data_IF_385534975173
#
_entry.id   IF_385534975173
#
_cell.length_a   1.000
_cell.length_b   1.000
_cell.length_c   1.000
_cell.angle_alpha   90.00
_cell.angle_beta   90.00
_cell.angle_gamma   90.00
#
_symmetry.space_group_name_H-M   'P 1'
#
loop_
_entity.id
_entity.type
_entity.pdbx_description
1 polymer ?
#
# COMPACT_ATOMS: atom_id res chain seq x y z
N UNK A 1 10.84 0.05 -32.34
CA UNK A 1 10.89 -1.17 -31.66
C UNK A 1 12.31 -1.20 -31.20
N UNK A 2 11.94 -0.72 -29.51
CA UNK A 2 13.52 -1.11 -28.26
C UNK A 2 13.64 -1.98 -28.01
N UNK A 3 15.20 -2.78 -28.19
CA UNK A 3 15.23 -4.14 -27.80
C UNK A 3 15.35 -4.14 -25.93
N UNK A 4 14.57 -4.95 -25.52
CA UNK A 4 14.11 -4.97 -24.36
C UNK A 4 15.67 -4.95 -23.16
N UNK A 5 16.02 -4.30 -22.31
CA UNK A 5 17.43 -4.01 -21.91
C UNK A 5 17.32 -5.52 -21.23
N UNK A 6 18.91 -6.03 -21.36
CA UNK A 6 18.65 -7.38 -20.65
C UNK A 6 18.26 -6.87 -19.06
N UNK A 7 17.96 -8.10 -18.42
CA UNK A 7 17.71 -8.11 -17.07
C UNK A 7 18.68 -7.27 -15.99
N UNK A 8 20.03 -7.52 -16.21
CA UNK A 8 21.09 -7.21 -15.50
C UNK A 8 20.98 -5.85 -15.44
N UNK A 9 21.10 -4.72 -16.82
CA UNK A 9 21.05 -3.83 -16.50
C UNK A 9 19.90 -2.83 -15.76
N UNK A 10 18.98 -3.61 -15.88
CA UNK A 10 17.56 -2.40 -14.84
C UNK A 10 17.94 -3.24 -13.61
N UNK A 11 18.74 -4.14 -13.26
CA UNK A 11 18.79 -4.60 -11.92
C UNK A 11 19.80 -3.95 -11.44
N UNK A 12 20.65 -3.50 -11.92
CA UNK A 12 22.02 -2.40 -11.69
C UNK A 12 21.67 -1.36 -11.95
N UNK A 13 20.53 -0.63 -12.29
CA UNK A 13 19.94 0.81 -12.50
C UNK A 13 19.19 0.85 -10.93
N UNK A 14 18.10 -0.36 -10.74
CA UNK A 14 17.62 -0.55 -9.52
C UNK A 14 18.41 -0.06 -8.08
N UNK A 15 19.70 -1.26 -8.43
CA UNK A 15 20.86 -0.63 -7.53
C UNK A 15 21.29 0.60 -6.78
N UNK A 16 21.83 1.39 -8.18
CA UNK A 16 22.51 2.40 -8.24
C UNK A 16 20.74 3.66 -7.63
N UNK A 17 20.16 3.22 -8.18
CA UNK A 17 18.77 4.11 -7.65
C UNK A 17 18.26 3.73 -5.87
N UNK A 18 19.07 2.93 -5.48
CA UNK A 18 18.42 1.82 -3.78
C UNK A 18 17.22 1.98 -4.31
N UNK A 19 16.88 1.14 -5.22
CA UNK A 19 15.13 1.06 -5.09
C UNK A 19 15.06 -0.73 -4.27
N UNK A 20 13.99 -0.20 -3.58
CA UNK A 20 13.48 -1.27 -2.70
C UNK A 20 12.67 -2.68 -3.84
N UNK A 21 13.19 -3.71 -3.61
CA UNK A 21 12.64 -5.55 -4.11
C UNK A 21 12.10 -6.01 -2.93
N UNK A 22 10.57 -5.75 -3.12
CA UNK A 22 9.81 -6.71 -2.68
C UNK A 22 9.64 -8.05 -3.09
N UNK A 23 9.50 -9.08 -2.19
CA UNK A 23 9.51 -10.44 -2.40
C UNK A 23 7.96 -10.57 -1.84
N UNK A 24 7.58 -11.88 -2.86
CA UNK A 24 6.14 -12.59 -2.07
C UNK A 24 7.10 -13.45 -2.23
N UNK A 25 7.02 -14.38 -0.95
CA UNK A 25 7.63 -16.03 -0.18
C UNK A 25 5.92 -16.92 -0.20
N UNK A 26 6.05 -18.43 -0.54
CA UNK A 26 5.36 -19.09 -0.19
C UNK A 26 4.65 -19.24 1.72
N UNK A 27 4.00 -18.16 1.80
CA UNK A 27 3.30 -18.31 3.19
C UNK A 27 3.47 -19.25 4.11
N UNK A 28 3.10 -20.39 3.56
CA UNK A 28 2.82 -21.82 4.31
C UNK A 28 4.29 -22.09 4.61
N UNK A 29 5.12 -21.79 3.52
CA UNK A 29 7.22 -22.34 4.60
C UNK A 29 7.58 -21.78 5.01
N UNK A 30 7.43 -19.95 4.71
CA UNK A 30 8.34 -18.93 5.67
C UNK A 30 7.35 -18.38 6.68
N UNK A 31 5.91 -18.73 6.63
CA UNK A 31 5.38 -18.10 7.72
C UNK A 31 5.10 -16.36 7.79
N UNK A 32 5.26 -16.11 6.38
CA UNK A 32 5.89 -14.82 6.14
C UNK A 32 5.24 -14.60 4.51
N UNK A 33 4.34 -13.47 3.70
CA UNK A 33 3.96 -13.31 2.95
C UNK A 33 4.35 -12.63 2.14
N UNK A 34 5.05 -11.76 2.98
CA UNK A 34 6.09 -10.82 1.64
C UNK A 34 7.21 -10.65 2.69
N UNK A 35 8.23 -9.73 1.95
CA UNK A 35 9.53 -9.19 2.36
C UNK A 35 10.21 -7.75 1.83
N UNK A 36 10.41 -6.93 2.39
CA UNK A 36 10.86 -5.76 1.57
C UNK A 36 12.36 -5.66 2.03
N UNK A 37 12.66 -5.37 0.86
CA UNK A 37 14.47 -6.04 0.91
C UNK A 37 15.26 -4.68 -0.18
N UNK A 38 16.12 -4.16 0.86
CA UNK A 38 17.10 -3.31 -0.21
C UNK A 38 18.11 -4.39 -1.45
N UNK A 39 18.12 -4.31 -2.85
CA UNK A 39 19.38 -4.69 -3.17
C UNK A 39 20.79 -4.69 -2.99
N UNK A 40 21.14 -5.28 -2.29
CA UNK A 40 22.82 -5.37 -2.13
C UNK A 40 24.15 -5.38 -3.19
N UNK A 41 23.37 -6.43 -3.86
CA UNK A 41 24.71 -6.29 -5.38
C UNK A 41 23.60 -7.42 -6.47
N UNK A 42 24.03 -6.90 -7.73
CA UNK A 42 23.41 -7.41 -9.32
C UNK A 42 23.94 -7.70 -9.96
N UNK A 43 24.31 -9.67 -10.00
CA UNK A 43 25.62 -9.98 -10.57
C UNK A 43 25.38 -11.25 -11.59
N UNK A 44 26.30 -11.81 -12.14
CA UNK A 44 25.97 -13.22 -13.34
C UNK A 44 25.91 -14.04 -11.76
N UNK A 45 26.21 -14.05 -10.51
CA UNK A 45 25.81 -14.63 -9.47
C UNK A 45 24.46 -14.98 -8.82
N UNK A 46 23.45 -14.05 -9.35
CA UNK A 46 22.13 -13.57 -9.10
C UNK A 46 22.09 -12.44 -8.26
N UNK A 47 20.92 -12.30 -7.56
CA UNK A 47 20.51 -11.05 -6.65
C UNK A 47 20.77 -10.86 -5.67
N UNK A 48 21.62 -10.44 -4.76
CA UNK A 48 21.92 -10.22 -3.41
C UNK A 48 20.61 -9.27 -2.63
N UNK A 49 20.30 -9.98 -1.68
CA UNK A 49 18.71 -9.16 -0.63
C UNK A 49 18.99 -8.85 0.31
N UNK A 50 19.01 -8.00 1.09
CA UNK A 50 18.85 -8.28 2.89
C UNK A 50 17.56 -7.29 3.26
N UNK A 51 16.68 -7.89 4.54
CA UNK A 51 15.65 -7.83 4.64
C UNK A 51 15.61 -5.89 5.53
N UNK A 52 15.03 -5.06 5.10
CA UNK A 52 14.73 -3.80 5.82
C UNK A 52 14.20 -4.04 7.26
N UNK A 53 13.00 -5.34 7.55
CA UNK A 53 12.52 -5.13 8.91
C UNK A 53 13.08 -6.69 9.09
N UNK A 54 13.19 -6.98 10.42
CA UNK A 54 13.76 -8.11 11.05
C UNK A 54 13.01 -9.15 10.48
N UNK A 55 13.43 -10.10 10.01
CA UNK A 55 13.23 -11.47 9.23
C UNK A 55 14.49 -12.38 9.62
N UNK A 56 14.04 -13.49 9.96
CA UNK A 56 15.53 -14.25 10.23
C UNK A 56 15.19 -15.86 9.62
N UNK A 57 15.93 -15.05 8.25
CA UNK A 57 16.05 -16.19 7.16
C UNK A 57 16.72 -17.63 7.70
N UNK A 58 16.15 -18.69 7.54
CA UNK A 58 16.74 -20.05 7.65
C UNK A 58 17.30 -20.69 6.36
N UNK A 59 17.89 -22.10 6.35
CA UNK A 59 18.51 -23.02 5.44
C UNK A 59 17.18 -23.90 4.93
N UNK A 60 15.77 -23.94 5.36
CA UNK A 60 14.50 -24.01 5.10
C UNK A 60 14.20 -22.89 3.73
N UNK A 61 14.36 -22.05 3.46
CA UNK A 61 14.00 -21.07 2.65
C UNK A 61 14.94 -21.33 1.10
N UNK A 62 15.75 -22.25 1.20
CA UNK A 62 16.44 -22.69 0.02
C UNK A 62 16.14 -23.51 -0.82
N UNK A 63 16.01 -23.24 -1.86
CA UNK A 63 14.97 -23.90 -3.17
C UNK A 63 13.98 -23.37 -3.46
N UNK A 64 12.83 -22.11 -2.56
CA UNK A 64 11.99 -21.65 -3.06
C UNK A 64 12.02 -20.76 -3.83
N UNK A 65 11.03 -20.80 -4.84
CA UNK A 65 10.27 -19.96 -5.53
C UNK A 65 10.00 -18.73 -4.94
N UNK A 66 10.37 -17.69 -5.72
CA UNK A 66 9.74 -16.49 -5.10
C UNK A 66 9.29 -15.42 -6.26
N UNK A 67 8.60 -14.42 -6.08
CA UNK A 67 8.11 -13.51 -7.20
C UNK A 67 8.49 -12.08 -6.41
N UNK A 68 9.97 -11.71 -7.19
CA UNK A 68 10.11 -10.32 -6.94
C UNK A 68 9.78 -9.20 -7.57
N UNK A 69 9.52 -7.71 -7.08
CA UNK A 69 9.14 -6.53 -8.00
C UNK A 69 10.26 -5.81 -7.50
N UNK A 70 10.42 -4.50 -8.02
CA UNK A 70 10.94 -3.25 -8.12
C UNK A 70 10.63 -2.14 -9.12
N UNK A 71 11.83 -1.28 -8.74
CA UNK A 71 10.66 0.12 -9.55
C UNK A 71 12.11 0.78 -9.99
N UNK A 72 12.22 1.43 -11.10
CA UNK A 72 13.27 1.84 -11.97
C UNK A 72 12.58 3.46 -12.24
N UNK A 73 13.21 4.68 -11.93
CA UNK A 73 13.05 5.50 -12.60
C UNK A 73 13.68 5.78 -13.99
N UNK A 74 13.31 6.22 -14.73
CA UNK A 74 13.79 6.00 -16.31
C UNK A 74 13.38 7.54 -16.78
N UNK A 75 14.82 8.41 -16.87
CA UNK A 75 15.17 9.48 -17.46
C UNK A 75 14.73 9.89 -19.21
N UNK A 76 13.95 9.66 -19.83
CA UNK A 76 13.64 9.88 -21.70
C UNK A 76 13.17 11.11 -21.64
N UNK A 77 12.47 12.11 -20.97
CA UNK A 77 12.34 13.07 -21.01
C UNK A 77 11.40 13.65 -20.28
N UNK A 78 10.69 12.99 -19.15
CA UNK A 78 9.88 13.21 -18.15
C UNK A 78 10.24 11.98 -16.82
N UNK A 79 10.47 12.32 -15.94
CA UNK A 79 10.99 11.21 -14.84
C UNK A 79 9.54 10.10 -14.76
N UNK A 80 9.67 9.11 -15.69
CA UNK A 80 8.84 8.39 -15.90
C UNK A 80 9.24 6.91 -14.90
N UNK A 81 8.51 6.68 -13.47
CA UNK A 81 8.87 4.75 -12.74
C UNK A 81 7.92 4.07 -13.61
N UNK A 82 9.09 3.31 -13.71
CA UNK A 82 8.47 1.64 -14.04
C UNK A 82 8.50 0.89 -13.13
N UNK A 83 7.94 0.05 -13.54
CA UNK A 83 7.87 -1.18 -12.17
C UNK A 83 7.97 -2.46 -13.23
N UNK A 84 9.17 -3.44 -12.46
CA UNK A 84 9.51 -4.64 -12.62
C UNK A 84 9.45 -5.95 -12.23
N UNK A 85 8.76 -6.82 -12.87
CA UNK A 85 8.42 -7.98 -11.80
C UNK A 85 9.40 -9.07 -12.38
N UNK A 86 9.64 -10.32 -11.72
CA UNK A 86 10.95 -10.82 -11.82
C UNK A 86 10.22 -12.10 -11.41
N UNK A 87 10.48 -13.56 -11.97
CA UNK A 87 10.60 -14.68 -11.00
C UNK A 87 11.57 -14.88 -10.92
N UNK A 88 12.22 -16.02 -9.64
CA UNK A 88 13.32 -16.63 -9.42
C UNK A 88 13.38 -17.91 -7.57
N UNK A 89 14.11 -18.33 -7.86
CA UNK A 89 14.26 -19.20 -6.35
C UNK A 89 15.40 -18.49 -5.70
N UNK A 90 15.25 -18.83 -4.29
CA UNK A 90 16.23 -18.38 -3.49
C UNK A 90 17.19 -19.57 -3.44
N UNK A 91 18.77 -19.13 -3.92
CA UNK A 91 20.14 -20.11 -3.78
C UNK A 91 20.61 -20.39 -2.62
N UNK A 92 20.70 -18.86 -1.67
CA UNK A 92 21.19 -18.60 -0.31
C UNK A 92 20.71 -18.27 0.61
N UNK A 93 20.34 -18.62 2.21
CA UNK A 93 19.50 -17.82 3.20
C UNK A 93 20.41 -17.79 4.05
N UNK A 94 20.43 -17.32 4.80
CA UNK A 94 21.24 -16.40 6.10
C UNK A 94 20.65 -15.27 6.96
N UNK A 95 20.98 -15.52 8.27
CA UNK A 95 21.04 -13.97 9.04
C UNK A 95 22.06 -13.25 8.92
N UNK A 96 21.46 -12.14 8.61
CA UNK A 96 22.92 -10.67 8.93
C UNK A 96 23.60 -11.16 10.05
N UNK A 97 24.88 -9.66 10.49
CA UNK A 97 25.10 -9.94 11.90
C UNK A 97 23.92 -9.25 12.80
N UNK A 98 23.18 -8.29 12.03
CA UNK A 98 21.83 -7.16 12.50
C UNK A 98 20.56 -8.42 12.71
N UNK A 99 20.73 -9.46 12.51
CA UNK A 99 19.57 -10.67 12.82
C UNK A 99 18.51 -10.14 11.71
N UNK A 100 18.89 -9.70 10.22
CA UNK A 100 18.24 -9.26 9.17
C UNK A 100 18.22 -10.74 8.30
N UNK A 101 17.49 -10.53 7.16
CA UNK A 101 17.18 -11.83 6.42
C UNK A 101 17.92 -11.47 4.96
N UNK A 102 19.65 -12.56 5.14
CA UNK A 102 20.02 -12.09 4.01
C UNK A 102 19.54 -13.19 2.75
N UNK A 103 19.27 -12.93 1.83
CA UNK A 103 18.86 -13.90 0.61
C UNK A 103 19.57 -13.54 -0.85
N UNK A 104 20.29 -14.99 -1.30
CA UNK A 104 20.80 -14.70 -2.78
C UNK A 104 19.75 -15.21 -3.95
N UNK A 105 19.28 -14.46 -4.48
CA UNK A 105 18.54 -14.87 -5.69
C UNK A 105 19.40 -15.88 -6.74
N UNK A 106 18.47 -16.40 -7.44
CA UNK A 106 19.01 -16.86 -8.84
C UNK A 106 19.06 -15.35 -9.61
N UNK A 107 20.01 -15.28 -10.56
CA UNK A 107 19.73 -14.26 -12.08
C UNK A 107 18.19 -14.38 -12.51
N UNK A 108 17.26 -13.49 -12.62
CA UNK A 108 16.09 -14.16 -12.80
C UNK A 108 16.24 -13.64 -14.98
N UNK A 109 15.28 -14.72 -15.43
CA UNK A 109 15.58 -15.03 -17.15
C UNK A 109 15.29 -13.76 -17.80
N UNK A 110 14.17 -13.17 -16.61
CA UNK A 110 13.44 -12.43 -17.60
C UNK A 110 12.48 -11.43 -16.50
N UNK A 111 12.97 -10.40 -17.24
CA UNK A 111 11.80 -8.73 -16.18
C UNK A 111 10.75 -8.78 -16.91
N UNK A 112 10.00 -8.59 -16.17
CA UNK A 112 8.47 -8.34 -17.23
C UNK A 112 7.44 -7.02 -16.92
N UNK A 113 7.23 -5.85 -17.27
CA UNK A 113 6.40 -4.80 -17.06
C UNK A 113 5.48 -5.03 -15.92
N UNK A 114 5.54 -4.97 -14.48
CA UNK A 114 4.58 -5.61 -13.62
C UNK A 114 3.67 -4.65 -13.00
N UNK A 115 2.43 -4.51 -12.60
CA UNK A 115 1.42 -3.95 -11.71
C UNK A 115 1.81 -4.53 -10.85
N UNK A 116 1.81 -3.87 -9.59
CA UNK A 116 2.08 -4.48 -8.21
C UNK A 116 0.77 -4.39 -7.40
N UNK A 117 -0.24 -3.40 -7.79
CA UNK A 117 -1.17 -2.71 -7.33
C UNK A 117 -2.34 -3.45 -8.38
N UNK A 118 -3.12 -4.04 -7.79
CA UNK A 118 -4.54 -4.24 -9.01
C UNK A 118 -5.36 -2.89 -8.84
N UNK A 119 -5.38 -2.08 -8.08
CA UNK A 119 -5.90 -0.83 -8.32
C UNK A 119 -5.43 0.43 -8.20
N UNK A 120 -6.11 1.11 -9.07
CA UNK A 120 -5.15 2.56 -8.84
C UNK A 120 -5.04 2.87 -7.74
N UNK A 121 -4.04 4.24 -7.19
CA UNK A 121 -3.99 5.22 -6.14
C UNK A 121 -3.77 7.09 -6.52
N UNK A 122 -4.87 7.16 -6.04
CA UNK A 122 -4.85 8.43 -6.93
C UNK A 122 -5.04 9.58 -5.05
N UNK A 123 -4.53 10.60 -5.29
CA UNK A 123 -4.25 11.77 -3.62
C UNK A 123 -5.97 12.15 -4.66
N UNK A 124 -6.90 12.13 -3.63
CA UNK A 124 -7.94 12.55 -3.51
C UNK A 124 -7.79 14.46 -3.71
N UNK A 125 -8.49 15.11 -4.41
CA UNK A 125 -8.71 16.12 -4.02
C UNK A 125 -9.84 16.84 -3.03
N UNK A 126 -9.38 17.68 -2.31
CA UNK A 126 -10.47 17.73 -1.12
C UNK A 126 -11.87 18.57 -1.25
N UNK A 127 -12.17 19.06 -2.76
CA UNK A 127 -13.29 19.28 -3.23
C UNK A 127 -14.34 18.24 -3.46
N UNK A 128 -13.54 17.21 -4.49
CA UNK A 128 -13.64 15.84 -4.10
C UNK A 128 -14.49 14.86 -3.02
N UNK A 129 -14.25 15.36 -1.82
CA UNK A 129 -14.09 14.55 -0.20
C UNK A 129 -15.44 15.49 0.60
N UNK A 130 -16.84 15.15 0.21
CA UNK A 130 -17.54 15.52 1.08
C UNK A 130 -17.55 15.06 2.21
N UNK A 131 -17.42 14.11 2.91
CA UNK A 131 -17.68 13.94 4.23
C UNK A 131 -16.27 12.63 4.44
N UNK A 132 -15.47 12.87 5.86
CA UNK A 132 -14.75 11.88 6.30
C UNK A 132 -14.37 11.49 7.56
N UNK A 133 -14.66 10.26 8.10
CA UNK A 133 -14.90 10.16 9.22
C UNK A 133 -14.15 8.70 9.90
N UNK A 134 -13.58 8.62 10.91
CA UNK A 134 -12.35 7.46 11.28
C UNK A 134 -12.50 6.94 12.64
N UNK A 135 -13.08 6.06 13.14
CA UNK A 135 -12.94 5.62 14.26
C UNK A 135 -12.46 4.34 14.67
N UNK A 136 -12.04 4.34 15.72
CA UNK A 136 -11.34 3.23 16.49
C UNK A 136 -12.09 1.97 16.30
N UNK A 137 -11.23 0.91 16.33
CA UNK A 137 -12.63 -0.37 16.12
C UNK A 137 -11.85 -1.27 17.61
N UNK A 138 -12.57 -1.48 18.46
CA UNK A 138 -11.84 -2.44 19.84
C UNK A 138 -12.70 -3.51 19.29
N UNK A 139 -11.82 -5.05 19.62
CA UNK A 139 -12.57 -6.40 19.36
C UNK A 139 -13.13 -6.58 20.07
N UNK A 140 -13.54 -6.10 21.56
CA UNK A 140 -14.33 -6.46 22.33
C UNK A 140 -15.36 -5.62 22.50
N UNK A 141 -15.01 -3.97 22.34
CA UNK A 141 -16.47 -3.11 22.32
C UNK A 141 -16.95 -2.70 21.21
N UNK A 142 -16.50 -3.17 19.79
CA UNK A 142 -16.64 -2.71 18.56
C UNK A 142 -16.33 -1.45 18.53
N UNK A 143 -17.24 0.10 18.01
CA UNK A 143 -17.05 0.76 17.87
C UNK A 143 -18.24 1.75 17.95
N UNK A 144 -18.47 2.94 18.36
CA UNK A 144 -19.77 3.72 18.51
C UNK A 144 -19.70 4.96 17.37
N UNK A 145 -20.92 5.52 16.79
CA UNK A 145 -20.94 5.59 15.98
C UNK A 145 -20.88 7.34 16.08
N UNK A 146 -21.26 7.78 17.23
CA UNK A 146 -21.60 9.07 17.65
C UNK A 146 -20.02 9.83 18.44
N UNK A 147 -19.00 8.91 18.03
CA UNK A 147 -17.65 9.35 18.69
C UNK A 147 -16.53 9.00 17.61
N UNK A 148 -16.77 9.06 16.46
CA UNK A 148 -15.44 9.56 15.73
C UNK A 148 -14.35 10.17 16.04
N UNK A 149 -13.09 9.71 16.24
CA UNK A 149 -11.69 9.62 16.38
C UNK A 149 -11.19 10.92 15.21
N UNK A 150 -11.39 10.77 13.94
CA UNK A 150 -11.30 11.58 13.34
C UNK A 150 -12.64 12.69 12.68
N UNK A 151 -13.29 13.52 12.27
CA UNK A 151 -14.40 14.09 11.61
C UNK A 151 -13.89 14.81 10.29
N UNK A 152 -15.00 15.12 9.39
CA UNK A 152 -14.73 16.03 8.25
C UNK A 152 -14.10 17.26 8.44
N UNK A 153 -13.99 17.65 9.29
CA UNK A 153 -13.61 19.31 10.13
C UNK A 153 -12.28 19.06 10.12
N UNK A 154 -11.69 17.85 10.23
CA UNK A 154 -9.82 17.23 10.78
C UNK A 154 -9.41 17.84 9.41
N UNK A 155 -10.34 17.19 8.34
CA UNK A 155 -9.51 17.11 7.15
C UNK A 155 -9.26 18.78 6.11
N UNK A 156 -10.47 19.64 6.45
CA UNK A 156 -11.04 20.65 6.22
C UNK A 156 -9.65 21.70 7.23
N UNK A 157 -9.27 21.05 8.08
CA UNK A 157 -8.39 22.33 8.50
C UNK A 157 -7.11 22.23 8.12
N UNK A 158 -6.70 20.90 7.30
CA UNK A 158 -5.48 19.99 7.44
C UNK A 158 -4.67 19.51 8.73
N UNK A 159 -5.46 18.83 9.59
CA UNK A 159 -4.64 18.54 10.37
C UNK A 159 -4.72 16.85 10.59
N UNK A 160 -5.46 16.53 9.62
CA UNK A 160 -5.68 15.03 8.58
C UNK A 160 -5.69 15.49 7.15
N UNK A 161 -4.90 13.76 6.80
CA UNK A 161 -5.44 14.21 5.17
C UNK A 161 -5.05 12.84 4.65
N UNK A 162 -5.97 13.07 3.94
CA UNK A 162 -5.70 11.73 2.55
C UNK A 162 -4.90 11.71 1.50
N UNK A 163 -3.57 10.98 1.94
CA UNK A 163 -2.33 11.08 1.15
C UNK A 163 -2.61 10.14 -0.46
N UNK A 164 -3.23 8.84 -0.61
CA UNK A 164 -4.15 8.44 -1.35
C UNK A 164 -5.06 7.45 -1.28
N UNK A 165 -5.79 7.16 -2.21
CA UNK A 165 -6.91 6.62 -2.14
C UNK A 165 -6.82 5.41 -3.13
N UNK A 166 -7.86 4.10 -2.95
CA UNK A 166 -7.43 3.08 -3.81
C UNK A 166 -8.79 2.46 -3.77
N UNK A 167 -9.31 1.50 -4.54
CA UNK A 167 -10.33 0.52 -4.37
C UNK A 167 -9.95 -0.26 -3.30
N UNK A 168 -8.85 -0.54 -3.08
CA UNK A 168 -8.29 -1.68 -1.80
C UNK A 168 -8.01 -1.43 -0.07
N UNK A 169 -7.71 0.35 -0.30
CA UNK A 169 -7.12 0.87 0.74
C UNK A 169 -6.39 2.43 0.43
N UNK A 170 -6.51 2.94 1.55
CA UNK A 170 -5.97 4.39 1.89
C UNK A 170 -4.39 4.85 2.56
N UNK A 171 -3.92 5.70 1.87
CA UNK A 171 -2.83 6.84 3.00
C UNK A 171 -3.67 7.92 3.75
N UNK A 172 -3.06 7.75 5.41
CA UNK A 172 -3.86 8.63 6.18
C UNK A 172 -2.99 9.34 6.60
N UNK A 173 -2.56 10.68 6.73
CA UNK A 173 -1.65 11.30 7.70
C UNK A 173 -2.60 12.25 8.89
N UNK A 174 -2.13 12.19 9.92
CA UNK A 174 -2.60 12.89 10.99
C UNK A 174 -1.56 13.70 11.54
N UNK A 175 -1.83 14.77 11.98
CA UNK A 175 -1.13 15.89 12.87
C UNK A 175 -0.89 14.87 14.44
N UNK A 176 0.17 15.28 14.68
CA UNK A 176 0.96 14.66 16.24
C UNK A 176 -0.32 15.26 17.07
N UNK A 177 -0.10 16.66 16.89
CA UNK A 177 -1.23 17.31 18.07
C UNK A 177 -2.65 16.77 17.66
N UNK A 178 -3.19 16.36 17.40
CA UNK A 178 -4.67 15.60 16.63
C UNK A 178 -4.43 14.46 17.08
N UNK A 179 -3.52 13.37 16.84
CA UNK A 179 -3.79 12.16 16.66
C UNK A 179 -3.06 11.34 18.59
N UNK A 180 -2.74 12.30 19.57
CA UNK A 180 -2.69 11.48 20.61
C UNK A 180 -4.12 12.09 21.79
N UNK A 181 -4.48 13.27 21.40
CA UNK A 181 -5.93 13.31 22.25
C UNK A 181 -7.04 12.85 21.45
N UNK A 182 -6.83 11.98 20.59
CA UNK A 182 -8.04 11.33 19.89
C UNK A 182 -7.82 9.85 19.91
N UNK A 183 -6.69 10.00 20.38
CA UNK A 183 -6.20 7.76 20.87
C UNK A 183 -5.62 7.36 19.76
N UNK A 184 -5.36 7.71 18.48
CA UNK A 184 -5.31 7.29 17.22
C UNK A 184 -3.82 6.39 17.08
N UNK A 185 -3.17 6.36 18.21
CA UNK A 185 -2.15 5.23 18.10
C UNK A 185 -2.40 4.09 17.57
N UNK A 186 -2.65 3.68 16.73
CA UNK A 186 -2.94 2.38 16.40
C UNK A 186 -1.67 2.04 15.49
N UNK A 187 -1.32 0.45 15.99
CA UNK A 187 -0.12 -0.43 15.89
C UNK A 187 -0.73 -0.67 14.31
N UNK A 188 0.45 -1.71 13.87
CA UNK A 188 0.24 -2.47 12.69
C UNK A 188 -0.65 -3.94 13.03
N UNK A 189 -1.56 -4.52 12.46
CA UNK A 189 -2.71 -5.17 12.70
C UNK A 189 -4.32 -4.56 13.39
N UNK A 190 -3.92 -3.27 13.90
CA UNK A 190 -5.18 -2.85 14.31
C UNK A 190 -6.27 -2.51 12.92
N UNK A 191 -7.49 -2.51 13.21
CA UNK A 191 -8.58 -2.07 12.85
C UNK A 191 -9.15 -0.98 12.76
N UNK A 192 -9.51 0.16 11.86
CA UNK A 192 -9.93 0.99 11.63
C UNK A 192 -11.49 0.96 11.28
N UNK A 193 -12.93 1.90 11.50
CA UNK A 193 -13.44 2.04 10.71
C UNK A 193 -13.19 3.34 9.98
N UNK A 194 -13.77 3.29 8.65
CA UNK A 194 -13.92 4.34 7.67
C UNK A 194 -14.98 4.75 7.24
N UNK A 195 -15.72 6.01 7.04
CA UNK A 195 -16.45 6.53 6.04
C UNK A 195 -15.95 7.27 5.16
N UNK A 196 -16.00 7.52 4.17
CA UNK A 196 -16.14 8.45 2.89
C UNK A 196 -17.26 8.58 1.98
N UNK A 197 -17.48 9.91 1.88
CA UNK A 197 -18.55 10.22 1.17
C UNK A 197 -17.96 11.34 -0.18
N UNK A 198 -17.66 10.60 -0.93
CA UNK A 198 -17.15 10.96 -2.45
C UNK A 198 -18.07 11.77 -3.21
N UNK A 199 -17.50 12.79 -3.86
CA UNK A 199 -18.09 13.76 -4.73
C UNK A 199 -17.60 12.95 -6.79
N UNK A 200 -18.92 12.40 -6.63
CA UNK A 200 -18.42 12.19 -8.27
C UNK A 200 -19.83 12.07 -9.43
N UNK A 201 -20.38 12.78 -10.17
CA UNK A 201 -21.44 12.62 -10.24
C UNK A 201 -22.00 11.92 -11.35
N UNK A 202 -20.68 11.28 -12.06
CA UNK A 202 -21.01 10.39 -13.39
C UNK A 202 -20.55 8.84 -12.41
N UNK A 203 -20.67 8.42 -11.64
CA UNK A 203 -21.14 7.21 -10.78
C UNK A 203 -22.05 6.93 -10.42
N UNK A 204 -22.46 5.92 -10.56
CA UNK A 204 -23.89 5.45 -10.56
C UNK A 204 -24.22 5.02 -8.95
N UNK A 205 -23.03 4.75 -8.02
CA UNK A 205 -23.44 4.00 -6.62
C UNK A 205 -23.38 5.58 -6.54
N UNK A 206 -23.83 6.31 -4.95
CA UNK A 206 -23.73 6.79 -4.03
C UNK A 206 -22.45 6.93 -3.29
N UNK A 207 -21.98 7.89 -3.81
CA UNK A 207 -20.64 7.74 -3.69
C UNK A 207 -20.70 7.89 -1.72
N UNK A 208 -21.16 6.93 -1.08
CA UNK A 208 -20.68 7.03 0.84
C UNK A 208 -20.55 5.25 0.90
N UNK A 209 -18.98 5.42 0.71
CA UNK A 209 -18.34 4.24 1.08
C UNK A 209 -18.20 3.72 3.01
N UNK A 210 -18.82 2.66 3.65
CA UNK A 210 -18.37 2.47 4.99
C UNK A 210 -17.43 1.30 4.66
N UNK A 211 -16.31 1.37 5.24
CA UNK A 211 -15.22 0.35 5.64
C UNK A 211 -14.91 0.04 6.82
N UNK A 212 -14.38 -1.78 7.06
CA UNK A 212 -13.35 -1.48 7.75
C UNK A 212 -12.38 -2.28 7.31
N UNK A 213 -11.03 -1.11 8.11
CA UNK A 213 -9.48 -1.06 7.54
C UNK A 213 -8.47 -1.24 8.39
N UNK A 214 -7.66 -2.21 7.73
CA UNK A 214 -6.59 -2.93 8.97
C UNK A 214 -5.40 -2.26 8.29
N UNK A 215 -4.89 -1.24 9.74
CA UNK A 215 -3.24 -0.46 9.59
C UNK A 215 -2.58 -2.00 8.96
N UNK A 216 -1.74 -1.60 8.04
CA UNK A 216 -0.52 -2.60 7.52
C UNK A 216 0.81 -1.75 7.54
N UNK A 217 0.65 -0.44 7.58
CA UNK A 217 2.18 0.23 7.85
C UNK A 217 1.99 1.46 8.68
N UNK A 218 2.85 1.90 9.97
CA UNK A 218 2.54 3.22 10.41
C UNK A 218 4.12 3.52 9.94
N UNK A 219 4.08 4.92 10.35
CA UNK A 219 4.96 5.50 9.94
C UNK A 219 4.84 7.17 10.91
N UNK A 220 6.11 7.92 11.00
CA UNK A 220 6.59 9.14 11.63
C UNK A 220 6.66 10.04 10.23
N UNK A 221 5.64 11.28 10.15
CA UNK A 221 6.02 11.86 9.06
C UNK A 221 6.89 13.02 9.54
N UNK A 222 8.35 13.30 9.09
CA UNK A 222 9.01 15.30 9.35
C UNK A 222 9.43 15.02 10.80
N UNK A 223 9.64 15.93 11.25
CA UNK A 223 10.42 16.29 13.04
C UNK A 223 9.22 16.59 13.78
N UNK A 224 8.07 17.44 13.06
CA UNK A 224 6.92 17.56 14.03
C UNK A 224 5.86 16.15 14.62
N UNK A 225 6.41 15.34 13.93
CA UNK A 225 5.61 14.03 14.77
C UNK A 225 4.76 13.23 14.55
N UNK A 226 4.14 14.10 12.92
CA UNK A 226 3.44 13.44 12.20
C UNK A 226 3.04 11.94 11.68
N UNK A 227 1.70 11.70 12.08
CA UNK A 227 1.37 9.94 11.59
C UNK A 227 0.87 9.47 10.83
N UNK A 228 1.64 8.61 9.74
CA UNK A 228 1.57 8.29 8.59
C UNK A 228 0.91 7.07 8.49
N UNK A 229 -0.62 6.73 8.58
CA UNK A 229 -0.96 4.91 8.62
C UNK A 229 -1.66 5.14 7.02
N UNK A 230 -1.13 3.41 6.34
CA UNK A 230 -1.43 2.87 5.30
C UNK A 230 -2.03 1.61 5.58
N UNK A 231 -3.69 2.08 5.33
CA UNK A 231 -4.67 1.15 5.75
C UNK A 231 -5.03 0.44 4.24
N UNK A 232 -5.40 -0.81 4.75
CA UNK A 232 -6.02 -1.47 3.84
C UNK A 232 -7.46 -2.14 4.16
N UNK A 233 -8.88 -2.09 2.96
CA UNK A 233 -9.82 -2.75 2.98
C UNK A 233 -9.81 -4.13 3.66
N UNK A 234 -10.77 -4.59 4.85
CA UNK A 234 -11.12 -5.49 4.92
C UNK A 234 -12.32 -6.13 4.34
N UNK A 235 -13.57 -5.10 4.76
CA UNK A 235 -14.64 -5.08 4.35
C UNK A 235 -15.47 -3.92 4.22
N UNK A 236 -16.74 -4.10 3.27
CA UNK A 236 -17.13 -3.02 3.04
C UNK A 236 -18.83 -3.34 3.63
N UNK A 237 -19.46 -1.93 4.07
CA UNK A 237 -20.27 -1.58 4.83
C UNK A 237 -21.51 -1.05 3.99
N UNK A 238 -22.74 -1.39 4.17
CA UNK A 238 -24.10 -0.80 4.02
C UNK A 238 -24.85 -0.47 4.99
N UNK A 239 -25.31 0.55 5.29
CA UNK A 239 -25.91 1.16 6.47
C UNK A 239 -27.29 0.51 6.27
N UNK A 240 -27.99 0.19 7.03
CA UNK A 240 -29.36 -0.54 7.21
C UNK A 240 -30.40 0.42 8.00
N UNK A 241 -30.94 1.50 7.47
CA UNK A 241 -32.05 2.16 8.01
C UNK A 241 -32.90 1.66 9.07
N UNK A 242 -33.29 0.51 8.29
CA UNK A 242 -34.26 -0.01 9.68
C UNK A 242 -33.77 -0.20 10.71
N UNK A 243 -32.50 -0.92 10.36
CA UNK A 243 -32.19 -1.67 11.89
C UNK A 243 -31.16 -0.55 12.41
N UNK A 244 -30.43 0.44 12.10
CA UNK A 244 -29.50 1.73 12.57
C UNK A 244 -28.14 0.90 12.47
N UNK A 245 -28.03 -0.15 11.87
CA UNK A 245 -26.65 -1.01 11.83
C UNK A 245 -26.01 -0.84 10.61
N UNK A 246 -25.02 -1.02 10.67
CA UNK A 246 -24.10 -1.41 9.33
C UNK A 246 -23.84 -3.02 8.96
N UNK A 247 -24.60 -3.50 7.95
CA UNK A 247 -24.38 -4.69 7.35
C UNK A 247 -22.83 -4.72 6.40
N UNK A 248 -21.84 -5.78 6.96
CA UNK A 248 -20.83 -5.62 6.63
C UNK A 248 -20.18 -6.84 5.47
N UNK A 249 -19.79 -6.47 4.66
CA UNK A 249 -19.27 -7.83 3.34
C UNK A 249 -17.99 -7.64 3.15
N UNK A 250 -17.28 -8.88 3.36
CA UNK A 250 -15.65 -9.28 3.00
C UNK A 250 -15.56 -8.38 1.51
N UNK A 251 -14.42 -7.50 2.04
CA UNK A 251 -13.53 -7.02 0.13
C UNK A 251 -12.83 -8.41 -0.38
N UNK A 252 -13.65 -8.72 -1.25
CA UNK A 252 -12.70 -10.18 -2.31
C UNK A 252 -11.60 -9.25 -2.93
N UNK A 253 -10.54 -9.92 -3.44
CA UNK A 253 -9.93 -9.27 -4.19
C UNK A 253 -8.96 -8.18 -4.06
N UNK A 254 -9.37 -7.47 -3.07
CA UNK A 254 -8.81 -6.26 -2.51
C UNK A 254 -9.17 -5.08 -3.14
N UNK A 255 -10.38 -5.47 -3.97
CA UNK A 255 -11.07 -4.21 -4.89
C UNK A 255 -12.44 -4.13 -4.10
N UNK A 256 -12.72 -2.74 -3.99
CA UNK A 256 -14.64 -2.38 -3.82
C UNK A 256 -15.17 -1.52 -5.45
N UNK A 257 -15.28 -2.32 -6.17
CA UNK A 257 -15.61 -2.13 -7.95
C UNK A 257 -16.09 -0.79 -7.78
N UNK A 258 -17.33 -0.55 -6.99
CA UNK A 258 -17.63 1.39 -7.28
C UNK A 258 -16.94 1.94 -6.97
N UNK A 259 -15.80 1.72 -5.86
CA UNK A 259 -14.52 2.43 -5.58
C UNK A 259 -13.86 2.99 -6.59
N UNK A 260 -13.47 1.65 -7.27
CA UNK A 260 -12.50 1.58 -8.33
C UNK A 260 -13.32 2.70 -10.04
N UNK A 261 -14.61 2.29 -9.53
CA UNK A 261 -14.96 3.24 -11.10
C UNK A 261 -15.12 4.73 -10.77
N UNK A 262 -15.35 5.03 -9.70
CA UNK A 262 -15.13 6.53 -9.11
C UNK A 262 -13.25 7.08 -9.43
N UNK A 263 -12.70 6.40 -8.98
CA UNK A 263 -11.08 6.54 -8.97
C UNK A 263 -10.75 6.68 -10.46
N UNK A 264 -11.24 5.91 -11.20
CA UNK A 264 -11.25 5.41 -12.77
C UNK A 264 -11.52 6.93 -13.08
N UNK A 265 -12.37 7.69 -13.16
CA UNK A 265 -13.54 8.85 -13.36
C UNK A 265 -12.13 10.05 -13.15
N UNK A 266 -11.77 9.98 -11.89
CA UNK A 266 -10.58 11.10 -11.36
C UNK A 266 -9.65 10.89 -11.99
N UNK A 267 -9.04 9.83 -12.54
CA UNK A 267 -8.21 9.67 -13.43
C UNK A 267 -8.09 10.41 -14.60
N UNK A 268 -8.94 9.97 -15.15
CA UNK A 268 -9.27 10.53 -16.41
C UNK A 268 -9.35 12.08 -16.44
N UNK A 269 -10.14 12.55 -15.54
CA UNK A 269 -10.17 13.83 -15.25
C UNK A 269 -8.44 14.83 -15.28
N UNK A 270 -7.53 14.35 -14.26
CA UNK A 270 -5.64 14.47 -14.11
C UNK A 270 -5.20 14.73 -15.24
N UNK A 271 -5.58 13.75 -16.83
CA UNK A 271 -5.08 13.24 -17.48
C UNK A 271 -5.95 14.44 -18.35
N UNK A 272 -6.62 14.97 -18.52
CA UNK A 272 -7.25 16.07 -19.31
C UNK A 272 -6.64 16.87 -18.79
N UNK A 273 -6.77 17.19 -17.55
CA UNK A 273 -5.84 18.32 -17.31
C UNK A 273 -4.57 18.86 -17.38
N UNK A 274 -3.66 17.48 -17.46
CA UNK A 274 -2.63 17.66 -18.23
C UNK A 274 -2.27 18.23 -19.26
N UNK A 275 -2.94 17.68 -20.38
CA UNK A 275 -2.92 18.25 -22.07
C UNK A 275 -4.03 19.30 -22.30
N UNK A 276 -4.21 19.84 -21.64
CA UNK A 276 -4.84 20.82 -21.69
C UNK A 276 -3.69 22.55 -21.79
#
# INVERSE_FOLDING_TARGET
>A
MTSPAPPRRLLEEALAQRSRCHLSLPENVVGLKNLDCAILEATNRGILLESIGKAAAGSHWVGLDVKGYFRVAIKRQTLEETFYTFNSHIKAAAASPAGLARLRLAEPERLVFGQRRKSLRLEPDLDRLREAFFWRYDKAAGFSLDYPALRSADFRNGRARLLNLSAGGLGLAVSAALAGPRGLEAAKGDRLVVRLELDEPRAVTAGDFWMVAKVCHVATLGCDGDLQFGLQFLASGSLDAKAGKIRWQPVEGHVIPELADILYYWHLDRHRERQG
#
